data_IF_650640024726
#
_entry.id   IF_650640024726
#
_cell.length_a   1.000
_cell.length_b   1.000
_cell.length_c   1.000
_cell.angle_alpha   90.00
_cell.angle_beta   90.00
_cell.angle_gamma   90.00
#
_symmetry.space_group_name_H-M   'P 1'
#
loop_
_entity.id
_entity.type
_entity.pdbx_description
1 polymer ?
#
# COMPACT_ATOMS: atom_id res chain seq x y z
N UNK A 1 -8.71 -20.03 -11.96
CA UNK A 1 -9.60 -20.87 -11.71
C UNK A 1 -8.26 -20.80 -10.43
N UNK A 2 -6.99 -21.52 -10.45
CA UNK A 2 -6.51 -21.54 -9.18
C UNK A 2 -6.81 -20.80 -7.63
N UNK A 3 -6.54 -19.40 -8.07
CA UNK A 3 -7.04 -18.48 -7.09
C UNK A 3 -8.47 -18.44 -6.60
N UNK A 4 -9.48 -18.81 -7.56
CA UNK A 4 -10.66 -19.31 -7.05
C UNK A 4 -10.80 -19.97 -5.79
N UNK A 5 -9.98 -21.04 -6.35
CA UNK A 5 -10.22 -22.53 -5.29
C UNK A 5 -9.55 -22.19 -3.74
N UNK A 6 -8.19 -21.75 -4.10
CA UNK A 6 -7.46 -21.07 -3.02
C UNK A 6 -8.16 -19.94 -2.07
N UNK A 7 -9.10 -19.37 -2.63
CA UNK A 7 -10.05 -17.92 -2.14
C UNK A 7 -11.06 -19.40 -0.84
N UNK A 8 -11.56 -20.04 -2.14
CA UNK A 8 -12.44 -20.85 -1.38
C UNK A 8 -11.82 -21.54 -0.18
N UNK A 9 -10.87 -21.95 -0.15
CA UNK A 9 -10.01 -23.66 0.70
C UNK A 9 -9.80 -22.14 1.77
N UNK A 10 -9.53 -20.98 1.85
CA UNK A 10 -9.15 -19.94 2.84
C UNK A 10 -10.08 -19.47 3.34
N UNK A 11 -11.24 -19.88 3.09
CA UNK A 11 -12.52 -19.33 3.49
C UNK A 11 -12.68 -19.76 4.94
N UNK A 12 -12.59 -20.87 5.26
CA UNK A 12 -12.98 -21.04 6.77
C UNK A 12 -11.75 -20.59 7.80
N UNK A 13 -11.17 -19.83 7.34
CA UNK A 13 -10.32 -19.07 7.92
C UNK A 13 -10.56 -17.65 8.12
N UNK A 14 -10.32 -16.90 9.47
CA UNK A 14 -10.59 -15.40 9.88
C UNK A 14 -9.83 -14.82 9.38
N UNK A 15 -9.45 -14.62 8.13
CA UNK A 15 -7.93 -13.69 7.34
C UNK A 15 -8.76 -12.82 7.18
N UNK A 16 -8.14 -10.93 7.17
CA UNK A 16 -8.42 -10.23 7.02
C UNK A 16 -8.78 -9.90 5.46
N UNK A 17 -7.76 -10.35 4.75
CA UNK A 17 -7.81 -10.20 3.10
C UNK A 17 -6.96 -11.28 2.21
N UNK A 18 -7.57 -11.27 0.84
CA UNK A 18 -6.29 -11.92 0.05
C UNK A 18 -5.76 -10.85 -0.74
N UNK A 19 -4.69 -11.02 -0.52
CA UNK A 19 -3.69 -10.16 -1.69
C UNK A 19 -3.44 -9.99 -2.92
N UNK A 20 -3.72 -9.71 -4.06
CA UNK A 20 -3.26 -9.16 -5.32
C UNK A 20 -3.77 -11.06 -5.94
N UNK A 21 -4.76 -11.52 -5.50
CA UNK A 21 -5.04 -12.74 -6.00
C UNK A 21 -4.81 -13.37 -7.60
N UNK A 22 -4.79 -12.21 -8.10
CA UNK A 22 -4.45 -12.38 -10.16
C UNK A 22 -3.40 -11.27 -10.63
N UNK A 23 -2.95 -11.48 -11.70
CA UNK A 23 -2.44 -10.07 -12.13
C UNK A 23 -3.58 -9.10 -12.28
N UNK A 24 -2.67 -7.69 -12.52
CA UNK A 24 -3.36 -6.48 -12.93
C UNK A 24 -5.10 -6.78 -14.08
N UNK A 25 -5.09 -7.31 -14.10
CA UNK A 25 -6.34 -8.21 -15.11
C UNK A 25 -7.71 -7.88 -14.64
N UNK A 26 -8.03 -6.49 -14.45
CA UNK A 26 -9.65 -6.27 -14.46
C UNK A 26 -10.63 -7.43 -14.40
N UNK A 27 -10.74 -8.13 -15.42
CA UNK A 27 -11.95 -9.07 -15.89
C UNK A 27 -11.42 -10.70 -15.16
N UNK A 28 -10.10 -10.28 -14.69
CA UNK A 28 -9.89 -11.99 -13.95
C UNK A 28 -10.07 -11.43 -12.15
N UNK A 29 -9.83 -9.97 -12.50
CA UNK A 29 -10.11 -9.77 -10.58
C UNK A 29 -11.99 -9.23 -10.24
N UNK A 30 -12.08 -9.07 -11.39
CA UNK A 30 -14.22 -9.80 -11.72
C UNK A 30 -14.58 -11.07 -11.53
N UNK A 31 -13.99 -11.77 -12.39
CA UNK A 31 -14.08 -13.27 -11.98
C UNK A 31 -13.82 -13.70 -10.12
N UNK A 32 -12.73 -13.33 -10.02
CA UNK A 32 -12.07 -13.91 -8.34
C UNK A 32 -13.17 -13.10 -8.08
N UNK A 33 -13.47 -11.78 -7.69
CA UNK A 33 -14.67 -11.19 -7.23
C UNK A 33 -16.04 -11.84 -6.68
N UNK A 34 -16.59 -12.43 -8.02
CA UNK A 34 -18.12 -13.11 -8.23
C UNK A 34 -17.70 -14.52 -7.25
N UNK A 35 -16.64 -14.92 -7.20
CA UNK A 35 -16.35 -16.35 -5.93
C UNK A 35 -15.66 -16.29 -5.16
N UNK A 36 -14.96 -14.92 -4.82
CA UNK A 36 -14.24 -14.89 -3.59
C UNK A 36 -15.32 -14.64 -2.60
N UNK A 37 -15.81 -15.71 -1.29
CA UNK A 37 -16.15 -14.90 0.01
C UNK A 37 -15.20 -13.77 1.17
N UNK A 38 -14.05 -13.90 0.24
CA UNK A 38 -12.62 -12.80 1.04
C UNK A 38 -12.58 -11.88 0.65
N UNK A 39 -12.56 -10.54 2.06
CA UNK A 39 -12.16 -9.34 1.06
C UNK A 39 -11.03 -9.47 -0.04
N UNK A 40 -10.42 -8.37 -0.32
CA UNK A 40 -9.84 -8.57 -1.80
C UNK A 40 -9.14 -7.20 -1.38
N UNK A 41 -7.50 -6.94 -0.88
CA UNK A 41 -6.53 -5.83 -1.44
C UNK A 41 -5.80 -5.70 -2.79
N UNK A 42 -5.79 -5.32 -3.45
CA UNK A 42 -5.69 -4.31 -4.56
C UNK A 42 -4.83 -3.37 -4.41
N UNK A 43 -3.70 -3.14 -5.57
CA UNK A 43 -3.16 -1.50 -5.78
C UNK A 43 -1.42 -1.71 -5.96
N UNK A 44 -0.70 -2.39 -5.36
CA UNK A 44 0.61 -2.42 -5.33
C UNK A 44 1.11 -2.52 -6.71
N UNK A 45 0.46 -3.12 -7.35
CA UNK A 45 0.89 -3.92 -8.88
C UNK A 45 -0.02 -2.86 -9.93
N UNK A 46 -0.89 -2.01 -9.44
CA UNK A 46 -1.46 -0.90 -10.75
C UNK A 46 -0.75 0.21 -10.70
N UNK A 47 -0.77 0.85 -11.93
CA UNK A 47 0.21 2.27 -12.24
C UNK A 47 -0.53 2.99 -12.95
N UNK A 48 -1.49 2.63 -13.29
CA UNK A 48 -2.84 4.18 -14.46
C UNK A 48 -3.31 4.28 -13.38
N UNK A 49 -3.80 5.46 -13.41
CA UNK A 49 -5.04 6.21 -12.47
C UNK A 49 -5.85 5.69 -12.85
N UNK A 50 -6.36 5.54 -14.54
CA UNK A 50 -7.73 4.93 -14.71
C UNK A 50 -8.07 3.42 -14.48
N UNK A 51 -6.81 2.74 -14.55
CA UNK A 51 -7.33 1.39 -13.64
C UNK A 51 -8.02 1.35 -12.05
N UNK A 52 -6.88 2.62 -11.47
CA UNK A 52 -7.63 2.39 -10.23
C UNK A 52 -8.98 3.12 -10.13
N UNK A 53 -9.13 4.51 -11.12
CA UNK A 53 -11.04 4.53 -10.95
C UNK A 53 -11.66 3.43 -11.37
N UNK A 54 -11.21 2.62 -12.22
CA UNK A 54 -12.05 1.47 -12.92
C UNK A 54 -12.30 0.34 -11.20
N UNK A 55 -11.34 -0.12 -10.93
CA UNK A 55 -11.04 -0.44 -9.94
C UNK A 55 -11.95 -0.36 -8.63
N UNK A 56 -12.19 0.87 -8.06
CA UNK A 56 -12.72 1.58 -7.28
C UNK A 56 -14.56 1.46 -7.58
N UNK A 57 -14.88 2.00 -8.82
CA UNK A 57 -16.05 2.09 -9.42
C UNK A 57 -16.75 1.05 -9.39
N UNK A 58 -15.72 0.24 -9.46
CA UNK A 58 -16.94 -1.48 -10.04
C UNK A 58 -16.36 -2.56 -8.56
N UNK A 59 -15.96 -1.51 -7.30
CA UNK A 59 -16.20 -2.39 -5.90
C UNK A 59 -15.38 -3.71 -6.02
N UNK A 60 -13.93 -3.94 -7.11
CA UNK A 60 -13.29 -4.90 -7.35
C UNK A 60 -12.15 -5.20 -6.15
N UNK A 61 -12.09 -4.56 -5.28
CA UNK A 61 -11.37 -3.87 -4.19
C UNK A 61 -11.98 -3.87 -2.70
N UNK A 62 -11.41 -4.47 -1.58
CA UNK A 62 -11.99 -3.76 -0.36
C UNK A 62 -11.17 -2.93 0.11
N UNK A 63 -9.92 -2.88 0.34
CA UNK A 63 -8.95 -2.56 0.95
C UNK A 63 -7.78 -1.68 -0.58
N UNK A 64 -7.57 -0.36 0.29
CA UNK A 64 -6.63 0.02 -1.50
C UNK A 64 -5.45 0.25 -0.97
N UNK A 65 -4.46 -0.85 -1.71
CA UNK A 65 -3.07 -0.63 -0.87
C UNK A 65 -2.13 0.03 -1.80
N UNK A 66 -1.61 1.28 -1.51
CA UNK A 66 -1.31 1.73 -2.88
C UNK A 66 0.75 1.70 -2.21
N UNK A 67 1.01 1.60 -3.64
CA UNK A 67 2.42 1.24 -3.73
C UNK A 67 3.30 3.11 -3.72
N UNK A 68 3.70 3.72 -3.19
CA UNK A 68 4.10 5.00 -3.29
C UNK A 68 5.05 5.35 -4.16
N UNK A 69 6.13 4.67 -5.15
CA UNK A 69 6.46 4.60 -6.65
C UNK A 69 5.86 4.46 -7.58
N UNK A 70 5.23 3.19 -7.66
CA UNK A 70 4.53 3.24 -8.43
C UNK A 70 3.53 3.29 -8.89
N UNK A 71 2.70 4.01 -8.09
CA UNK A 71 1.21 5.07 -8.22
C UNK A 71 2.12 7.05 -8.62
N UNK A 72 3.41 7.38 -8.98
CA UNK A 72 3.68 8.04 -9.35
C UNK A 72 4.27 9.78 -8.22
N UNK A 73 4.98 8.46 -7.07
CA UNK A 73 4.77 9.24 -5.78
C UNK A 73 3.84 9.82 -4.93
N UNK A 74 4.61 11.49 -4.56
CA UNK A 74 3.24 11.72 -3.39
C UNK A 74 2.27 12.17 -3.96
N UNK A 75 2.62 12.91 -5.18
CA UNK A 75 0.99 13.79 -5.63
C UNK A 75 0.17 12.58 -6.41
N UNK A 76 0.95 11.23 -7.12
CA UNK A 76 -0.23 10.45 -7.55
C UNK A 76 -0.38 9.42 -6.32
N UNK A 77 0.09 9.40 -5.23
CA UNK A 77 -0.40 8.77 -3.86
C UNK A 77 -1.90 9.25 -3.91
N UNK A 78 -1.85 10.90 -3.45
CA UNK A 78 -2.92 11.94 -3.09
C UNK A 78 -3.68 11.66 -4.21
N UNK A 79 -3.87 11.56 -5.09
CA UNK A 79 -5.37 11.58 -6.32
C UNK A 79 -5.77 10.29 -6.60
N UNK A 80 -5.19 9.00 -6.04
CA UNK A 80 -5.49 8.14 -5.91
C UNK A 80 -6.30 8.08 -4.48
N UNK A 81 -5.46 8.10 -3.78
CA UNK A 81 -6.22 8.43 -2.50
C UNK A 81 -7.99 8.80 -1.99
N UNK A 82 -7.49 9.99 -3.07
CA UNK A 82 -8.98 10.90 -3.27
C UNK A 82 -9.98 9.80 -4.08
N UNK A 83 -9.28 9.25 -4.96
CA UNK A 83 -10.43 8.25 -5.83
C UNK A 83 -10.77 7.17 -4.50
N UNK A 84 -9.98 7.04 -3.77
CA UNK A 84 -10.70 5.53 -2.57
C UNK A 84 -11.41 6.12 -1.64
N UNK A 85 -11.33 7.91 -1.44
CA UNK A 85 -12.12 8.24 -0.59
C UNK A 85 -13.44 7.99 -0.85
N UNK A 86 -13.80 8.59 -1.89
CA UNK A 86 -15.09 8.81 -3.03
C UNK A 86 -15.71 7.85 -3.12
N UNK A 87 -14.98 6.87 -3.39
CA UNK A 87 -15.44 5.31 -3.53
C UNK A 87 -15.78 4.56 -2.00
N UNK A 88 -15.45 5.33 -1.05
CA UNK A 88 -15.24 4.57 0.77
C UNK A 88 -14.65 3.43 0.66
N UNK A 89 -13.64 3.35 0.26
CA UNK A 89 -12.63 2.48 0.24
C UNK A 89 -11.54 2.64 1.05
N UNK A 90 -11.46 1.54 2.15
CA UNK A 90 -9.87 2.23 3.38
C UNK A 90 -8.54 1.93 2.48
N UNK A 91 -7.69 2.89 2.73
CA UNK A 91 -6.70 3.26 2.20
C UNK A 91 -5.41 2.41 3.02
N UNK A 92 -4.70 1.70 2.60
CA UNK A 92 -3.15 1.22 3.25
C UNK A 92 -2.15 1.38 2.14
N UNK A 93 -1.16 1.23 2.69
CA UNK A 93 0.19 1.39 2.04
C UNK A 93 0.95 0.24 2.11
N UNK A 94 1.07 -0.03 0.67
CA UNK A 94 2.39 -1.02 0.47
C UNK A 94 3.72 -0.59 0.60
N UNK A 95 4.89 -0.83 1.57
CA UNK A 95 6.17 -1.20 1.58
C UNK A 95 6.49 1.00 1.76
N UNK A 96 7.57 0.92 1.83
CA UNK A 96 8.14 2.65 1.95
C UNK A 96 7.21 3.27 3.16
N UNK A 97 7.05 2.35 4.37
CA UNK A 97 6.52 2.99 5.44
C UNK A 97 6.82 4.36 6.07
N UNK A 98 8.08 4.84 6.16
CA UNK A 98 8.80 5.69 6.33
C UNK A 98 8.47 6.94 5.63
N UNK A 99 8.21 6.66 4.63
CA UNK A 99 7.14 8.07 4.12
C UNK A 99 5.63 8.00 3.90
N UNK A 100 5.17 6.80 3.18
CA UNK A 100 3.52 6.41 3.40
C UNK A 100 2.88 6.73 4.72
N UNK A 101 3.32 5.91 5.95
CA UNK A 101 2.86 6.60 7.13
C UNK A 101 2.26 7.98 6.85
N UNK A 102 2.49 8.99 6.79
CA UNK A 102 2.43 10.40 6.71
C UNK A 102 1.17 10.61 5.89
N UNK A 103 1.18 9.75 4.39
CA UNK A 103 0.18 10.12 3.85
C UNK A 103 -0.60 9.06 3.96
N UNK A 104 -0.63 8.02 4.50
CA UNK A 104 -2.11 7.30 5.14
C UNK A 104 -2.33 7.77 6.10
N UNK A 105 -1.89 8.39 6.83
CA UNK A 105 -2.46 9.08 8.57
C UNK A 105 -2.99 10.42 7.75
N UNK A 106 -2.60 11.29 7.12
CA UNK A 106 -3.44 12.08 6.64
C UNK A 106 -5.11 12.57 5.69
N UNK A 107 -5.00 11.12 5.57
CA UNK A 107 -6.94 10.67 4.78
C UNK A 107 -7.48 10.31 6.05
N UNK A 108 -9.04 10.68 6.03
CA UNK A 108 -9.82 10.06 7.27
C UNK A 108 -10.26 8.67 7.40
N UNK A 109 -9.93 7.93 5.71
CA UNK A 109 -9.67 6.51 5.61
C UNK A 109 -8.41 5.73 5.31
N UNK A 110 -7.73 6.54 5.50
CA UNK A 110 -6.33 5.83 6.51
C UNK A 110 -6.64 4.82 7.03
N UNK A 111 -6.22 3.36 6.85
CA UNK A 111 -6.68 2.21 7.51
C UNK A 111 -5.01 1.56 8.20
N UNK A 112 -4.44 1.15 7.29
CA UNK A 112 -3.27 0.26 7.84
C UNK A 112 -1.79 0.47 6.48
N UNK A 113 -0.84 0.31 6.90
CA UNK A 113 0.44 0.55 6.90
C UNK A 113 1.57 -0.55 7.06
N UNK A 114 1.90 -0.93 5.70
CA UNK A 114 2.29 -2.33 5.73
C UNK A 114 3.87 -1.92 6.56
N UNK A 115 4.24 -2.57 7.68
CA UNK A 115 5.77 -2.70 8.28
C UNK A 115 6.43 -3.52 7.66
N UNK A 116 7.59 -3.43 7.96
CA UNK A 116 8.82 -4.00 7.23
C UNK A 116 9.58 -4.12 7.75
N UNK A 117 11.15 -4.79 7.33
CA UNK A 117 12.52 -4.77 7.83
C UNK A 117 13.12 -4.60 6.52
N UNK A 118 12.91 -4.78 5.87
CA UNK A 118 13.78 -4.45 4.33
C UNK A 118 15.01 -3.56 4.36
N UNK A 119 14.99 -2.95 4.91
CA UNK A 119 16.53 -1.44 4.87
C UNK A 119 16.84 -2.20 6.20
N UNK A 120 18.83 -1.67 5.66
CA UNK A 120 19.14 -2.19 7.39
C UNK A 120 19.10 -0.92 8.37
N UNK A 121 18.86 -1.20 9.65
CA UNK A 121 19.30 0.04 10.35
C UNK A 121 20.00 0.81 10.32
N UNK A 122 19.21 1.97 10.61
CA UNK A 122 20.59 3.43 10.41
C UNK A 122 20.52 4.16 9.16
N UNK A 123 19.49 3.88 8.25
CA UNK A 123 19.51 4.55 7.22
C UNK A 123 19.00 5.33 7.50
N UNK A 124 17.66 5.82 7.94
CA UNK A 124 16.99 7.27 8.46
C UNK A 124 17.55 7.54 9.68
N UNK A 125 17.38 9.10 10.04
CA UNK A 125 17.99 9.60 11.62
C UNK A 125 16.65 9.17 12.05
N UNK A 126 15.26 9.34 11.80
CA UNK A 126 14.16 8.67 12.28
C UNK A 126 13.71 7.20 12.41
N UNK A 127 13.33 7.08 13.44
CA UNK A 127 12.91 5.39 14.00
C UNK A 127 11.66 5.74 14.40
N UNK A 128 10.79 4.30 13.59
CA UNK A 128 9.32 4.44 13.56
C UNK A 128 9.43 3.52 14.39
N UNK A 129 8.55 3.65 15.67
CA UNK A 129 7.93 2.62 16.48
C UNK A 129 6.38 2.24 16.49
N UNK A 130 6.45 0.67 16.37
CA UNK A 130 4.90 0.07 16.65
C UNK A 130 5.12 -0.19 18.63
N UNK A 131 3.70 0.57 18.76
CA UNK A 131 2.92 0.23 20.01
C UNK A 131 1.45 0.23 19.68
N UNK A 132 1.09 -0.75 20.59
CA UNK A 132 -0.13 -1.33 20.87
C UNK A 132 -0.76 -1.87 19.47
N UNK A 133 -0.21 -2.23 18.58
CA UNK A 133 -0.40 -2.22 17.07
C UNK A 133 -0.38 -0.96 16.35
N UNK A 134 0.12 0.05 16.83
CA UNK A 134 0.20 1.51 15.77
C UNK A 134 1.12 1.97 15.57
N UNK A 135 1.86 2.15 14.38
CA UNK A 135 2.71 2.89 13.72
C UNK A 135 2.24 4.86 14.01
N UNK A 136 3.13 5.42 14.66
CA UNK A 136 2.99 6.66 14.28
C UNK A 136 3.57 7.18 13.67
N UNK A 137 3.20 8.61 12.64
CA UNK A 137 3.72 9.37 11.47
C UNK A 137 4.79 10.18 12.95
N UNK A 138 6.03 10.87 11.74
CA UNK A 138 6.51 11.81 12.50
C UNK A 138 5.77 13.16 12.73
N UNK A 139 6.58 13.36 13.84
CA UNK A 139 6.21 15.02 14.35
C UNK A 139 6.86 16.30 14.17
N UNK A 140 7.73 16.16 13.37
CA UNK A 140 8.33 17.25 12.68
C UNK A 140 7.88 17.35 11.33
N UNK A 141 7.74 18.54 10.57
CA UNK A 141 8.17 19.08 9.24
C UNK A 141 8.83 17.65 8.74
N UNK A 142 8.40 17.47 7.47
CA UNK A 142 8.78 16.99 6.17
C UNK A 142 8.31 15.40 6.02
N UNK A 143 9.06 14.55 5.62
CA UNK A 143 8.33 13.14 5.14
C UNK A 143 8.72 12.05 6.11
N UNK A 144 9.78 12.42 7.09
CA UNK A 144 10.38 11.97 8.02
C UNK A 144 11.55 11.04 7.82
N UNK A 145 11.50 10.42 6.56
CA UNK A 145 12.63 9.57 6.08
C UNK A 145 14.43 10.65 5.62
N UNK A 146 14.78 11.38 6.68
CA UNK A 146 16.05 12.08 6.54
C UNK A 146 17.24 10.78 6.64
N UNK A 147 17.91 10.43 5.77
CA UNK A 147 19.06 10.03 5.60
C UNK A 147 20.38 10.02 6.47
N UNK A 148 20.66 9.16 7.31
CA UNK A 148 21.88 9.61 8.09
C UNK A 148 23.04 9.70 7.11
N UNK A 149 23.79 10.43 7.78
CA UNK A 149 25.29 10.63 7.16
C UNK A 149 26.44 9.35 6.63
N UNK A 150 25.83 8.51 7.75
CA UNK A 150 26.45 7.17 7.90
C UNK A 150 25.84 6.26 6.72
N UNK A 151 24.84 6.60 6.66
CA UNK A 151 24.09 5.92 5.17
C UNK A 151 24.49 6.36 3.56
N UNK A 152 24.08 8.33 3.46
CA UNK A 152 24.96 8.31 2.37
C UNK A 152 26.26 8.34 2.18
N UNK A 153 27.19 8.43 3.32
CA UNK A 153 28.73 7.67 2.80
C UNK A 153 28.90 6.06 2.27
N UNK A 154 28.16 5.30 3.12
CA UNK A 154 28.34 4.14 2.73
C UNK A 154 27.70 3.19 1.51
N UNK A 155 26.58 4.19 0.91
CA UNK A 155 25.66 3.58 -0.02
C UNK A 155 25.46 4.43 -1.51
N UNK A 156 26.39 6.02 -0.98
CA UNK A 156 26.37 6.76 -2.27
C UNK A 156 27.30 6.02 -3.50
N UNK A 157 27.25 5.87 -4.27
CA UNK A 157 27.57 5.64 -5.95
C UNK A 157 27.57 7.00 -6.72
N UNK A 158 29.17 6.97 -7.49
CA UNK A 158 29.56 7.65 -7.97
C UNK A 158 28.65 7.74 -9.50
N UNK A 159 28.04 6.96 -9.85
CA UNK A 159 27.08 6.42 -11.15
C UNK A 159 25.78 7.44 -11.07
N UNK A 160 25.53 8.77 -11.65
CA UNK A 160 24.45 9.20 -11.73
C UNK A 160 24.02 8.79 -13.34
N UNK A 161 22.54 8.08 -13.24
CA UNK A 161 22.13 7.64 -14.31
C UNK A 161 22.16 8.76 -15.60
#
# INVERSE_FOLDING_TARGET
EQAAKIAKDLSVYNITWIKEPTRNNISEIEAIRKISCLPIALGENIIEKKDFEAICQKKLTDYLQLDLPRCAGITGFCEIANIALKNKIPLCSHLLYEISIGLTAAFPHGHMVEYDNLLPPGIFVETHSVRDGYLLPPQRPGNGATLTEQALKKYQTDSFF
#
